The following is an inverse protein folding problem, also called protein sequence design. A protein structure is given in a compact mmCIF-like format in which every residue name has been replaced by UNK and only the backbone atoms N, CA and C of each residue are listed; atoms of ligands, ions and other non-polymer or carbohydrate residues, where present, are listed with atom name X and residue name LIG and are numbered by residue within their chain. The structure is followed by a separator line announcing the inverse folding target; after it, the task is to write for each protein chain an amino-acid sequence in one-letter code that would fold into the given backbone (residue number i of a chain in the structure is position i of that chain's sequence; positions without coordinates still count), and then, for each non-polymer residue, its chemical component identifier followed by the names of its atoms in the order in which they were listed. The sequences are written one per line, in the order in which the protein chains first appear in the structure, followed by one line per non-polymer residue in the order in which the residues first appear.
data_IF_642686022752
#
_entry.id   IF_642686022752
#
_cell.length_a   1.000
_cell.length_b   1.000
_cell.length_c   1.000
_cell.angle_alpha   90.00
_cell.angle_beta   90.00
_cell.angle_gamma   90.00
#
_symmetry.space_group_name_H-M   'P 1'
#
loop_
_entity.id
_entity.type
_entity.pdbx_description
1 polymer ?
#
# COMPACT_ATOMS: atom_id res chain seq x y z
N UNK A 1 0.37 -11.94 32.88
CA UNK A 1 0.48 -11.88 31.36
C UNK A 1 1.96 -12.83 30.80
N UNK A 2 1.78 -13.83 29.88
CA UNK A 2 2.76 -14.36 29.22
C UNK A 2 3.71 -13.28 28.16
N UNK A 3 4.81 -14.15 28.74
CA UNK A 3 5.55 -12.84 27.85
C UNK A 3 5.92 -13.50 26.25
N UNK A 4 5.02 -13.19 25.28
CA UNK A 4 4.87 -13.39 23.52
C UNK A 4 6.37 -13.45 23.14
N UNK A 5 7.13 -12.74 23.66
CA UNK A 5 8.47 -12.21 23.11
C UNK A 5 9.86 -13.30 23.10
N UNK A 6 9.22 -14.77 23.35
CA UNK A 6 10.65 -15.44 22.59
C UNK A 6 11.17 -15.93 21.82
N UNK A 7 12.29 -15.56 21.67
CA UNK A 7 13.12 -15.03 20.83
C UNK A 7 13.35 -15.69 19.60
N UNK A 8 13.56 -16.94 19.67
CA UNK A 8 12.54 -18.36 18.59
C UNK A 8 11.30 -17.41 17.84
N UNK A 9 10.59 -17.17 18.50
CA UNK A 9 8.62 -16.70 17.61
C UNK A 9 9.66 -15.40 16.86
N UNK A 10 10.42 -14.56 17.60
CA UNK A 10 10.60 -13.41 16.28
C UNK A 10 11.43 -13.62 15.23
N UNK A 11 12.45 -14.04 15.75
CA UNK A 11 13.43 -14.89 14.63
C UNK A 11 12.49 -15.65 13.41
N UNK A 12 11.59 -16.72 13.94
CA UNK A 12 10.78 -17.36 13.17
C UNK A 12 9.62 -16.52 12.18
N UNK A 13 9.29 -15.62 12.80
CA UNK A 13 8.32 -14.27 12.19
C UNK A 13 9.12 -13.78 10.99
N UNK A 14 10.30 -12.78 11.03
CA UNK A 14 11.06 -12.40 10.43
C UNK A 14 11.60 -13.20 9.32
N UNK A 15 12.44 -14.70 9.44
CA UNK A 15 12.53 -15.11 8.24
C UNK A 15 11.24 -15.96 7.37
N UNK A 16 10.41 -16.02 8.02
CA UNK A 16 8.92 -16.51 7.27
C UNK A 16 8.56 -15.22 6.51
N UNK A 17 9.01 -13.86 7.40
CA UNK A 17 8.37 -12.80 6.42
C UNK A 17 9.39 -12.35 5.20
N UNK A 18 10.45 -12.07 5.46
CA UNK A 18 11.41 -11.92 4.22
C UNK A 18 11.28 -13.27 3.09
N UNK A 19 10.77 -14.61 3.65
CA UNK A 19 11.29 -15.65 2.55
C UNK A 19 9.65 -15.73 1.93
N UNK A 20 8.46 -14.93 2.73
CA UNK A 20 7.36 -14.23 1.47
C UNK A 20 7.16 -13.39 0.81
N UNK A 21 8.29 -11.90 1.29
CA UNK A 21 8.49 -10.76 1.05
C UNK A 21 9.34 -11.32 -0.99
N UNK A 22 9.88 -12.56 -0.48
CA UNK A 22 11.13 -12.98 -2.15
C UNK A 22 10.02 -13.47 -2.98
N UNK A 23 9.29 -14.74 -2.29
CA UNK A 23 8.23 -15.46 -2.98
C UNK A 23 7.15 -14.01 -4.11
N UNK A 24 6.85 -13.86 -2.97
CA UNK A 24 5.72 -13.01 -3.34
C UNK A 24 6.41 -11.63 -4.71
N UNK A 25 7.67 -11.50 -4.36
CA UNK A 25 8.02 -10.68 -5.61
C UNK A 25 8.52 -10.87 -6.82
N UNK A 26 8.68 -12.49 -6.90
CA UNK A 26 9.48 -13.27 -7.49
C UNK A 26 8.19 -13.56 -9.18
N UNK A 27 6.42 -13.67 -8.49
CA UNK A 27 5.63 -13.72 -9.30
C UNK A 27 5.53 -12.26 -10.42
N UNK A 28 5.84 -11.50 -9.77
CA UNK A 28 5.56 -10.12 -10.71
C UNK A 28 6.26 -10.08 -12.05
N UNK A 29 7.86 -10.83 -11.79
CA UNK A 29 9.00 -10.61 -13.07
C UNK A 29 8.31 -11.04 -14.34
N UNK A 30 7.90 -12.33 -14.04
CA UNK A 30 7.41 -13.22 -15.52
C UNK A 30 6.64 -12.26 -16.33
N UNK A 31 5.21 -11.50 -15.89
CA UNK A 31 4.74 -10.81 -16.55
C UNK A 31 4.95 -9.53 -16.96
N UNK A 32 6.38 -8.68 -16.14
CA UNK A 32 6.90 -7.91 -17.05
C UNK A 32 7.74 -8.37 -17.86
N UNK A 33 8.44 -9.34 -18.14
CA UNK A 33 9.43 -9.80 -18.83
C UNK A 33 8.78 -10.40 -20.05
N UNK A 34 7.57 -10.77 -19.75
CA UNK A 34 6.63 -11.47 -21.11
C UNK A 34 6.46 -10.15 -21.29
N UNK A 35 5.99 -9.12 -21.24
CA UNK A 35 5.04 -7.84 -22.00
C UNK A 35 6.33 -6.91 -22.71
N UNK A 36 7.71 -7.20 -21.99
CA UNK A 36 8.77 -6.69 -22.83
C UNK A 36 9.48 -7.17 -23.74
N UNK A 37 9.20 -8.91 -23.79
CA UNK A 37 9.64 -9.52 -24.95
C UNK A 37 8.50 -9.80 -26.16
N UNK A 38 7.75 -9.36 -25.84
CA UNK A 38 6.62 -9.43 -26.88
C UNK A 38 6.14 -8.16 -27.42
N UNK A 39 6.74 -7.04 -26.51
CA UNK A 39 6.17 -5.81 -26.97
C UNK A 39 4.69 -5.45 -26.83
N UNK A 40 3.94 -6.31 -26.23
CA UNK A 40 2.48 -6.52 -26.78
C UNK A 40 1.96 -6.64 -25.34
N UNK A 41 0.94 -6.03 -25.10
CA UNK A 41 0.25 -6.62 -23.75
C UNK A 41 -1.32 -6.96 -24.03
N UNK A 42 -1.27 -7.57 -25.43
CA UNK A 42 -2.63 -8.49 -25.65
C UNK A 42 -2.39 -9.50 -24.86
N UNK A 43 -3.83 -9.86 -23.91
CA UNK A 43 -3.94 -10.74 -23.08
C UNK A 43 -3.81 -10.40 -21.62
N UNK A 44 -2.69 -9.82 -21.34
CA UNK A 44 -3.11 -8.87 -19.71
C UNK A 44 -4.59 -8.14 -19.69
N UNK A 45 -4.81 -8.59 -18.27
CA UNK A 45 -6.24 -8.22 -17.72
C UNK A 45 -5.42 -6.53 -17.49
N UNK A 46 -5.94 -5.24 -18.48
CA UNK A 46 -6.08 -4.16 -17.46
C UNK A 46 -7.10 -3.63 -16.12
N UNK A 47 -7.74 -4.44 -15.92
CA UNK A 47 -8.49 -3.80 -14.88
C UNK A 47 -8.19 -4.31 -13.52
N UNK A 48 -7.66 -5.87 -13.88
CA UNK A 48 -6.53 -6.20 -12.83
C UNK A 48 -5.29 -5.54 -12.49
N UNK A 49 -4.32 -5.31 -13.13
CA UNK A 49 -3.27 -4.21 -13.22
C UNK A 49 -4.08 -2.91 -12.58
N UNK A 50 -4.93 -2.26 -12.78
CA UNK A 50 -5.35 -0.79 -12.73
C UNK A 50 -5.80 -1.31 -11.36
N UNK A 51 -6.55 -2.59 -10.65
CA UNK A 51 -6.90 -2.39 -9.37
C UNK A 51 -5.79 -3.32 -8.30
N UNK A 52 -4.72 -3.98 -8.81
CA UNK A 52 -3.86 -4.28 -7.99
C UNK A 52 -2.68 -2.93 -7.93
N UNK A 53 -2.69 -1.87 -7.92
CA UNK A 53 -2.01 -0.57 -7.85
C UNK A 53 -2.76 -0.24 -7.45
N UNK A 54 -4.07 0.41 -7.17
CA UNK A 54 -4.80 0.86 -6.08
C UNK A 54 -4.59 -0.14 -5.02
N UNK A 55 -4.79 -1.57 -4.40
CA UNK A 55 -4.69 -2.27 -3.91
C UNK A 55 -2.96 -2.22 -3.23
N UNK A 56 -2.23 -1.96 -3.59
CA UNK A 56 -0.58 -2.05 -3.17
C UNK A 56 -0.39 -0.49 -2.56
N UNK A 57 -0.79 0.27 -3.89
CA UNK A 57 -0.88 1.68 -3.22
C UNK A 57 -1.37 1.81 -1.81
N UNK A 58 -2.70 1.74 -1.36
CA UNK A 58 -2.93 1.96 -0.04
C UNK A 58 -2.30 1.02 0.80
N UNK A 59 -2.13 -0.17 0.89
CA UNK A 59 -0.90 -1.04 1.34
C UNK A 59 -0.11 -0.20 1.94
N UNK A 60 0.64 -0.04 0.99
CA UNK A 60 2.02 0.78 1.16
C UNK A 60 1.98 2.27 2.21
N UNK A 61 0.84 3.39 1.34
CA UNK A 61 0.66 4.13 2.55
C UNK A 61 0.36 3.44 3.76
N UNK A 62 -1.00 2.99 3.73
CA UNK A 62 -1.01 1.97 5.47
C UNK A 62 0.35 1.74 6.25
N UNK A 63 0.92 1.43 5.46
CA UNK A 63 2.10 0.49 6.57
C UNK A 63 3.47 1.69 6.38
N UNK A 64 3.15 2.46 5.84
CA UNK A 64 4.37 3.50 5.92
C UNK A 64 3.65 4.58 7.28
N UNK A 65 1.97 5.00 6.70
CA UNK A 65 1.73 5.61 8.06
C UNK A 65 2.41 5.19 8.96
N UNK A 66 1.56 3.48 9.46
CA UNK A 66 2.02 3.12 10.72
C UNK A 66 3.11 2.95 11.05
N UNK A 67 4.13 2.85 10.32
CA UNK A 67 5.70 2.91 10.36
C UNK A 67 6.38 4.07 11.34
N UNK A 68 5.85 5.04 10.57
CA UNK A 68 6.46 5.87 11.12
C UNK A 68 5.55 7.39 12.53
N UNK A 69 4.89 6.67 13.10
CA UNK A 69 3.64 6.34 14.27
C UNK A 69 4.22 6.05 14.92
N UNK A 70 5.42 7.18 15.31
CA UNK A 70 5.75 7.21 17.11
C UNK A 70 4.46 6.45 18.69
N UNK A 71 3.18 6.72 18.30
CA UNK A 71 2.12 6.48 19.14
C UNK A 71 1.83 4.61 19.18
N UNK A 72 2.16 4.47 17.90
CA UNK A 72 1.86 2.71 17.43
C UNK A 72 3.01 1.62 17.90
N UNK A 73 4.23 2.55 17.30
CA UNK A 73 5.24 1.39 17.69
C UNK A 73 5.33 1.27 19.22
N UNK A 74 5.15 2.09 20.25
CA UNK A 74 5.05 1.78 21.18
C UNK A 74 3.52 1.06 22.37
N UNK A 75 2.75 0.68 21.44
CA UNK A 75 1.27 0.07 21.57
C UNK A 75 1.20 -0.86 21.03
N UNK A 76 1.68 -1.64 19.81
CA UNK A 76 1.20 -2.66 18.72
C UNK A 76 2.51 -3.05 18.53
N UNK A 77 2.22 -4.51 17.91
CA UNK A 77 3.47 -5.08 17.37
C UNK A 77 3.79 -4.59 15.96
N UNK A 78 5.24 -3.92 16.02
CA UNK A 78 5.55 -2.73 15.17
C UNK A 78 5.46 -3.13 14.00
N UNK A 79 5.29 -2.51 12.53
CA UNK A 79 4.88 -2.97 11.30
C UNK A 79 6.19 -3.22 10.71
N UNK A 80 6.22 -5.11 10.32
CA UNK A 80 7.92 -5.46 10.11
C UNK A 80 8.39 -4.49 9.16
N UNK A 81 9.37 -4.47 9.07
CA UNK A 81 9.95 -4.00 7.66
C UNK A 81 9.99 -4.83 6.19
N UNK A 82 9.59 -5.95 6.25
CA UNK A 82 9.64 -6.64 5.41
C UNK A 82 8.22 -6.12 4.30
N UNK A 83 6.76 -6.18 5.29
CA UNK A 83 5.41 -5.38 4.61
C UNK A 83 5.99 -4.03 4.49
N UNK A 84 6.88 -3.21 4.81
CA UNK A 84 6.75 -1.87 4.04
C UNK A 84 7.83 -2.14 2.78
N UNK A 85 8.63 -2.44 3.00
CA UNK A 85 9.67 -3.26 1.57
C UNK A 85 8.90 -3.66 0.29
N UNK A 86 7.96 -4.83 0.66
CA UNK A 86 7.25 -5.44 -0.12
C UNK A 86 5.99 -4.52 -0.69
N UNK A 87 5.35 -3.80 0.03
CA UNK A 87 4.35 -2.89 -0.25
C UNK A 87 4.72 -1.63 -1.87
N UNK A 88 5.81 -1.28 -1.22
CA UNK A 88 6.61 -0.45 -2.32
C UNK A 88 7.29 -1.44 -3.66
N UNK A 89 7.95 -2.34 -3.44
CA UNK A 89 7.94 -3.54 -4.54
C UNK A 89 7.18 -2.87 -5.51
N UNK A 90 6.12 -4.11 -4.80
CA UNK A 90 4.74 -3.84 -5.26
C UNK A 90 4.47 -3.03 -6.23
N UNK A 91 4.28 -2.03 -5.31
CA UNK A 91 3.28 -0.66 -6.43
C UNK A 91 4.59 -0.22 -7.01
N UNK A 92 5.69 -0.37 -7.00
CA UNK A 92 7.11 -0.14 -8.51
C UNK A 92 6.79 -1.27 -9.30
N UNK A 93 6.70 -2.53 -9.47
CA UNK A 93 6.33 -3.17 -10.09
C UNK A 93 4.91 -2.88 -10.85
N UNK A 94 4.04 -2.78 -10.40
CA UNK A 94 2.74 -2.65 -10.77
C UNK A 94 2.79 -0.93 -11.78
N UNK A 95 3.21 -0.21 -11.51
CA UNK A 95 3.48 1.13 -11.70
C UNK A 95 4.26 0.70 -13.42
N UNK A 96 5.40 -0.10 -13.65
CA UNK A 96 6.27 -0.54 -14.64
C UNK A 96 5.02 -1.21 -15.51
N UNK A 97 4.25 -1.90 -14.65
CA UNK A 97 2.97 -3.05 -16.07
C UNK A 97 2.56 -2.19 -16.19
N UNK A 98 1.82 -1.10 -15.48
CA UNK A 98 1.10 -0.04 -15.90
C UNK A 98 1.49 0.94 -17.33
N UNK A 99 2.78 1.32 -16.78
CA UNK A 99 3.70 1.88 -18.11
C UNK A 99 3.81 0.84 -19.47
N UNK A 100 3.91 0.09 -19.16
CA UNK A 100 4.24 -1.17 -20.36
C UNK A 100 2.49 -1.05 -21.06
N UNK A 101 1.22 -0.76 -20.54
CA UNK A 101 -0.03 -0.54 -21.14
C UNK A 101 0.07 0.19 -21.77
N UNK A 102 0.71 1.32 -21.52
CA UNK A 102 0.51 2.69 -22.45
C UNK A 102 1.55 2.41 -23.41
N UNK A 103 2.53 1.59 -23.45
CA UNK A 103 3.64 2.15 -24.70
C UNK A 103 3.32 0.84 -25.71
N UNK A 104 2.91 -0.47 -25.14
CA UNK A 104 2.95 -1.31 -26.07
C UNK A 104 1.41 -1.75 -27.27
N UNK A 105 1.59 -2.24 -27.71
CA UNK A 105 0.00 -2.69 -28.29
C UNK A 105 -0.70 -3.69 -27.49
N UNK A 106 -1.81 -2.66 -26.98
CA UNK A 106 -2.62 -3.27 -26.29
C UNK A 106 -4.50 -3.83 -26.73
N UNK A 107 -4.11 -4.02 -28.76
CA UNK A 107 -5.20 -4.32 -29.52
C UNK A 107 -6.41 -3.48 -29.21
N UNK A 108 -7.86 -4.17 -29.13
CA UNK A 108 -8.75 -3.35 -28.77
C UNK A 108 -9.28 -3.37 -27.13
N UNK A 109 -8.59 -3.91 -26.60
CA UNK A 109 -8.67 -3.94 -25.03
C UNK A 109 -8.87 -2.50 -24.59
N UNK A 110 -9.90 -2.28 -23.55
CA UNK A 110 -9.55 -1.09 -22.73
C UNK A 110 -10.21 -1.44 -21.25
N UNK A 111 -10.08 -0.42 -20.21
CA UNK A 111 -10.05 -0.53 -18.82
C UNK A 111 -11.71 -0.59 -19.18
N UNK A 112 -12.31 -1.32 -18.18
CA UNK A 112 -13.91 -1.22 -17.51
C UNK A 112 -13.91 -0.28 -17.13
N UNK A 113 -15.25 0.53 -17.37
CA UNK A 113 -15.67 1.30 -16.35
C UNK A 113 -15.89 1.45 -15.42
N UNK A 114 -16.62 -0.01 -14.75
CA UNK A 114 -16.71 -0.18 -13.51
C UNK A 114 -15.34 -0.11 -12.82
N UNK A 115 -14.37 -1.15 -13.24
CA UNK A 115 -12.85 -0.84 -12.85
C UNK A 115 -12.57 0.14 -12.36
N UNK A 116 -13.05 1.38 -13.37
CA UNK A 116 -12.23 3.03 -13.14
C UNK A 116 -13.18 3.48 -11.90
N UNK A 117 -14.57 3.27 -12.01
CA UNK A 117 -15.69 3.61 -10.79
C UNK A 117 -15.11 3.40 -9.65
N UNK A 118 -14.74 2.04 -9.77
CA UNK A 118 -14.37 1.32 -7.77
C UNK A 118 -12.76 2.34 -7.59
N UNK A 119 -11.75 2.40 -8.89
CA UNK A 119 -10.75 3.04 -8.51
C UNK A 119 -11.15 4.78 -7.84
N UNK A 120 -12.05 5.42 -8.71
CA UNK A 120 -12.41 7.02 -8.46
C UNK A 120 -13.36 6.79 -6.69
N UNK A 121 -13.77 5.67 -6.32
CA UNK A 121 -14.50 5.70 -5.28
C UNK A 121 -13.54 5.27 -4.57
N UNK A 122 -12.61 4.66 -4.55
CA UNK A 122 -11.61 4.15 -3.45
C UNK A 122 -10.99 5.49 -2.69
N UNK A 123 -10.14 5.91 -3.99
CA UNK A 123 -9.16 6.90 -4.06
C UNK A 123 -10.10 8.41 -3.08
N UNK A 124 -11.29 8.67 -3.99
CA UNK A 124 -12.52 9.48 -3.83
C UNK A 124 -12.70 9.63 -1.87
N UNK A 125 -13.08 8.43 -1.42
CA UNK A 125 -13.20 8.24 0.00
C UNK A 125 -11.62 8.19 0.81
N UNK A 126 -10.46 7.76 0.54
CA UNK A 126 -9.12 8.15 0.95
C UNK A 126 -9.13 9.90 1.34
N UNK A 127 -9.51 10.51 -0.15
CA UNK A 127 -9.20 11.81 0.12
C UNK A 127 -10.24 12.82 1.06
N UNK A 128 -11.41 11.98 0.73
CA UNK A 128 -12.33 12.57 1.94
C UNK A 128 -11.92 12.62 3.50
N UNK A 129 -11.61 10.64 3.35
CA UNK A 129 -11.06 11.09 5.66
C UNK A 129 -9.97 11.82 5.49
N UNK A 130 -8.69 11.69 4.58
CA UNK A 130 -7.18 12.49 4.88
C UNK A 130 -7.76 13.82 5.27
N UNK A 131 -9.07 14.72 4.37
CA UNK A 131 -9.28 16.30 4.12
C UNK A 131 -9.87 16.14 5.61
N UNK A 132 -11.10 15.17 6.55
CA UNK A 132 -11.86 15.11 7.60
C UNK A 132 -10.36 15.39 8.79
N UNK A 133 -9.68 14.41 8.28
CA UNK A 133 -8.38 14.48 9.44
C UNK A 133 -7.87 15.88 9.61
N UNK A 134 -7.22 16.68 8.14
CA UNK A 134 -6.82 17.68 8.49
C UNK A 134 -7.59 18.82 9.01
N UNK A 135 -8.75 18.58 8.97
CA UNK A 135 -9.79 19.44 9.57
C UNK A 135 -9.98 19.69 10.98
N UNK A 136 -9.97 18.03 11.33
CA UNK A 136 -9.94 18.02 13.07
C UNK A 136 -8.68 18.75 13.34
N UNK A 137 -7.49 18.21 13.00
CA UNK A 137 -6.28 18.24 13.59
C UNK A 137 -5.86 20.19 13.49
N UNK A 138 -6.54 20.84 12.69
CA UNK A 138 -6.18 22.20 12.28
C UNK A 138 -7.57 22.89 13.25
N UNK A 139 -8.51 22.11 13.96
CA UNK A 139 -9.72 22.75 14.81
C UNK A 139 -9.30 22.82 16.58
N UNK A 140 -8.69 21.52 16.14
CA UNK A 140 -7.89 21.31 17.63
C UNK A 140 -6.53 22.03 18.29
N UNK A 141 -5.78 22.53 16.76
CA UNK A 141 -4.89 23.40 17.12
C UNK A 141 -5.05 24.67 17.81
N UNK A 142 -6.88 25.06 17.34
CA UNK A 142 -6.98 26.46 17.77
C UNK A 142 -7.22 26.69 19.31
N UNK A 143 -7.00 25.95 20.27
CA UNK A 143 -7.84 26.34 21.54
C UNK A 143 -6.32 26.67 22.04
N UNK A 144 -6.61 27.58 22.91
CA UNK A 144 -4.77 28.21 23.58
C UNK A 144 -5.05 27.15 24.77
N UNK A 145 -3.23 26.81 24.78
CA UNK A 145 -3.05 26.24 25.90
C UNK A 145 -3.19 26.45 27.56
N UNK A 146 -3.49 28.36 27.72
CA UNK A 146 -4.76 28.88 28.64
C UNK A 146 -5.97 28.05 29.30
N UNK A 147 -6.36 26.74 28.47
CA UNK A 147 -7.59 26.70 28.63
C UNK A 147 -7.53 24.71 29.46
N UNK A 148 -6.56 24.31 29.12
CA UNK A 148 -6.31 23.00 29.88
C UNK A 148 -5.90 22.73 30.88
N UNK A 149 -5.70 23.75 31.78
CA UNK A 149 -5.37 23.60 33.16
C UNK A 149 -6.58 24.32 34.43
N UNK A 150 -7.76 24.38 34.08
CA UNK A 150 -8.97 24.89 35.06
C UNK A 150 -9.90 24.03 34.62
N UNK A 151 -10.16 22.50 35.17
CA UNK A 151 -10.80 21.89 35.33
C UNK A 151 -10.91 21.84 37.37
N UNK A 152 -11.73 22.09 37.80
CA UNK A 152 -11.48 21.61 39.40
C UNK A 152 -11.84 20.20 39.67
#
# INVERSE_FOLDING_TARGET
MASWNSIPLEISYEVVGWIAFTSWSISFYPQLILNFRRKSVVGLNFDFVLLNLTKHSSYMIYNVCLYFSPIIQNTMIPVAANDVAFSIHAVVLTALTLFQIFIYERGPQKVSRFATGLVVLVWGLQLYVSSLLYLHTLGSGSLPSSTRFRLP
#
